data_IF_329173023877
#
_entry.id   IF_329173023877
#
_cell.length_a   1.000
_cell.length_b   1.000
_cell.length_c   1.000
_cell.angle_alpha   90.00
_cell.angle_beta   90.00
_cell.angle_gamma   90.00
#
_symmetry.space_group_name_H-M   'P 1'
#
loop_
_entity.id
_entity.type
_entity.pdbx_description
1 polymer ?
#
# COMPACT_ATOMS: atom_id res chain seq x y z
N UNK A 1 20.84 1.77 8.58
CA UNK A 1 19.96 1.26 7.10
C UNK A 1 21.38 2.39 6.46
N UNK A 2 21.86 3.31 6.60
CA UNK A 2 22.87 3.96 5.80
C UNK A 2 24.02 3.41 5.67
N UNK A 3 24.77 2.80 6.35
CA UNK A 3 25.51 1.71 6.62
C UNK A 3 25.45 0.30 5.85
N UNK A 4 24.13 0.17 5.94
CA UNK A 4 24.02 -1.13 4.92
C UNK A 4 23.80 -1.10 3.39
N UNK A 5 23.36 0.14 3.21
CA UNK A 5 22.86 1.14 1.78
C UNK A 5 24.82 1.08 1.08
N UNK A 6 25.57 1.67 1.78
CA UNK A 6 26.27 1.71 1.37
C UNK A 6 27.52 0.79 1.36
N UNK A 7 27.34 -0.65 1.95
CA UNK A 7 27.80 -1.55 1.97
C UNK A 7 27.66 -1.88 0.51
N UNK A 8 25.71 -2.24 -0.20
CA UNK A 8 25.29 -2.81 -0.87
C UNK A 8 26.14 -2.15 -2.52
N UNK A 9 26.17 -0.92 -2.20
CA UNK A 9 26.88 0.11 -3.19
C UNK A 9 28.28 -0.01 -3.50
N UNK A 10 29.14 -1.02 -2.62
CA UNK A 10 30.04 -1.28 -2.70
C UNK A 10 30.27 -2.89 -3.41
N UNK A 11 29.01 -3.40 -3.54
CA UNK A 11 29.14 -4.60 -3.74
C UNK A 11 29.18 -4.79 -5.77
N UNK A 12 29.69 -6.44 -5.94
CA UNK A 12 29.53 -6.14 -7.34
C UNK A 12 27.93 -6.74 -8.20
N UNK A 13 27.08 -6.98 -6.72
CA UNK A 13 25.74 -7.74 -6.95
C UNK A 13 24.83 -5.63 -7.71
N UNK A 14 25.50 -4.78 -6.74
CA UNK A 14 24.62 -3.21 -7.00
C UNK A 14 23.99 -3.38 -8.68
N UNK A 15 24.29 -3.07 -9.47
CA UNK A 15 24.00 -2.85 -10.70
C UNK A 15 22.93 -3.78 -10.90
N UNK A 16 23.14 -4.81 -10.33
CA UNK A 16 21.67 -5.22 -10.44
C UNK A 16 20.72 -6.19 -9.31
N UNK A 17 21.58 -5.30 -8.46
CA UNK A 17 20.29 -5.06 -7.40
C UNK A 17 18.68 -4.27 -7.26
N UNK A 18 17.97 -4.56 -7.10
CA UNK A 18 16.87 -3.89 -6.12
C UNK A 18 16.20 -4.06 -4.70
N UNK A 19 16.73 -2.65 -4.00
CA UNK A 19 16.22 -2.88 -2.57
C UNK A 19 14.85 -1.98 -2.26
N UNK A 20 13.79 -2.82 -1.61
CA UNK A 20 13.21 -2.06 -1.64
C UNK A 20 12.38 -1.98 0.07
N UNK A 21 12.41 -0.84 0.17
CA UNK A 21 12.83 -0.33 1.99
C UNK A 21 10.98 0.12 2.05
N UNK A 22 10.28 -0.68 2.96
CA UNK A 22 8.86 -0.23 3.47
C UNK A 22 8.62 -0.57 4.80
N UNK A 23 7.76 0.67 5.50
CA UNK A 23 7.79 0.98 6.70
C UNK A 23 6.71 -0.81 6.81
N UNK A 24 6.37 -1.24 8.01
CA UNK A 24 5.66 -2.12 8.74
C UNK A 24 4.66 -1.57 9.40
N UNK A 25 4.10 -0.66 9.55
CA UNK A 25 3.13 0.53 9.76
C UNK A 25 3.44 1.50 10.08
N UNK A 26 2.41 2.37 9.92
CA UNK A 26 2.59 3.82 10.49
C UNK A 26 2.61 4.13 11.97
N UNK A 27 3.08 5.63 11.96
CA UNK A 27 3.18 6.15 13.60
C UNK A 27 2.70 7.66 13.86
N UNK A 28 2.31 7.63 15.01
CA UNK A 28 1.82 8.74 15.16
C UNK A 28 2.49 9.97 15.71
N UNK A 29 3.42 10.38 14.89
CA UNK A 29 4.46 11.16 15.42
C UNK A 29 4.40 12.28 13.78
N UNK A 30 4.59 13.63 14.11
CA UNK A 30 4.94 14.44 15.22
C UNK A 30 3.56 14.94 16.08
N UNK A 31 2.38 14.19 15.53
CA UNK A 31 1.26 14.65 16.49
C UNK A 31 0.48 13.47 16.66
N UNK A 32 0.05 13.37 17.90
CA UNK A 32 -0.96 12.80 17.90
C UNK A 32 -2.29 11.86 17.03
N UNK A 33 -2.05 10.87 16.50
CA UNK A 33 -2.89 10.71 15.44
C UNK A 33 -4.12 9.61 15.80
N UNK A 34 -5.45 9.89 15.59
CA UNK A 34 -6.71 8.81 16.17
C UNK A 34 -5.64 7.21 15.58
N UNK A 35 -6.43 6.30 15.81
CA UNK A 35 -5.84 5.14 15.43
C UNK A 35 -6.73 4.84 13.99
N UNK A 36 -7.64 5.46 14.22
CA UNK A 36 -8.49 4.81 12.08
C UNK A 36 -8.22 6.39 11.50
N UNK A 37 -7.40 6.93 12.06
CA UNK A 37 -7.04 8.42 11.32
C UNK A 37 -6.09 7.73 9.97
N UNK A 38 -6.22 8.19 8.08
CA UNK A 38 -5.92 7.69 7.72
C UNK A 38 -4.07 8.32 7.37
N UNK A 39 -3.84 9.20 7.90
CA UNK A 39 -2.38 9.56 8.04
C UNK A 39 -1.75 8.56 8.71
N UNK A 40 -2.08 8.32 10.01
CA UNK A 40 -1.74 7.44 10.65
C UNK A 40 -0.70 6.07 9.90
N UNK A 41 -1.75 5.32 8.94
CA UNK A 41 -1.62 4.41 8.27
C UNK A 41 -0.57 4.56 7.13
N UNK A 42 -0.38 6.30 6.46
CA UNK A 42 0.59 6.74 5.62
C UNK A 42 2.00 5.81 6.17
N UNK A 43 2.69 5.34 5.62
CA UNK A 43 3.45 4.86 5.69
C UNK A 43 4.66 5.23 4.00
N UNK A 44 6.35 5.41 4.57
CA UNK A 44 7.21 5.46 2.94
C UNK A 44 7.49 4.24 2.64
N UNK A 45 7.20 4.23 1.29
CA UNK A 45 8.30 3.13 0.74
C UNK A 45 8.94 3.39 -0.38
N UNK A 46 10.42 3.48 -1.02
CA UNK A 46 11.46 3.52 -1.04
C UNK A 46 11.99 2.44 -2.34
N UNK A 47 12.10 2.69 -3.13
CA UNK A 47 12.62 1.83 -4.04
C UNK A 47 14.37 2.34 -4.42
N UNK A 48 15.54 1.07 -4.68
CA UNK A 48 16.67 2.11 -4.70
C UNK A 48 17.73 0.59 -5.40
N UNK A 49 18.66 1.03 -5.66
CA UNK A 49 19.56 0.35 -6.10
C UNK A 49 20.19 0.52 -8.16
N UNK A 50 21.22 -0.18 -8.22
CA UNK A 50 21.08 -0.31 -9.63
C UNK A 50 20.19 -0.27 -10.62
N UNK A 51 19.37 -1.45 -10.14
CA UNK A 51 18.21 -1.84 -11.23
C UNK A 51 17.80 -0.58 -11.16
N UNK A 52 17.83 0.18 -10.53
CA UNK A 52 16.55 1.36 -10.26
C UNK A 52 17.11 2.65 -11.26
N UNK A 53 16.40 2.25 -12.93
CA UNK A 53 17.10 3.04 -14.09
C UNK A 53 16.92 4.93 -14.09
N UNK A 54 16.30 5.16 -13.10
CA UNK A 54 16.36 7.23 -12.96
C UNK A 54 15.23 7.31 -11.58
N UNK A 55 15.57 8.43 -10.62
CA UNK A 55 14.52 8.44 -10.05
C UNK A 55 13.45 9.34 -10.31
N UNK A 56 12.45 8.32 -9.49
CA UNK A 56 11.18 9.27 -9.47
C UNK A 56 10.36 9.58 -8.44
N UNK A 57 9.55 10.12 -8.08
CA UNK A 57 8.46 10.63 -7.13
C UNK A 57 6.69 9.90 -7.59
N UNK A 58 6.63 8.81 -6.58
CA UNK A 58 5.28 8.20 -7.41
C UNK A 58 3.95 8.75 -6.63
N UNK A 59 3.09 9.32 -6.52
CA UNK A 59 2.11 10.07 -6.19
C UNK A 59 0.63 9.41 -6.06
N UNK A 60 0.89 8.23 -6.49
CA UNK A 60 -0.48 7.27 -6.64
C UNK A 60 -0.86 6.82 -5.33
N UNK A 61 -2.31 6.40 -5.08
CA UNK A 61 -2.60 5.60 -3.87
C UNK A 61 -2.12 3.99 -3.92
N UNK A 62 -1.52 3.72 -3.15
CA UNK A 62 -1.17 1.99 -2.96
C UNK A 62 -1.23 2.16 -1.45
N UNK A 63 -1.19 0.59 -1.48
CA UNK A 63 -0.95 -0.24 -0.38
C UNK A 63 0.18 -0.87 -0.07
N UNK A 64 0.58 -1.83 0.87
CA UNK A 64 1.63 -2.48 1.66
C UNK A 64 1.15 -4.04 0.59
N UNK A 65 0.05 -4.41 0.02
CA UNK A 65 -0.19 -5.63 -0.91
C UNK A 65 -0.03 -5.56 -2.28
N UNK A 66 -0.06 -4.24 -2.58
CA UNK A 66 0.51 -3.60 -3.88
C UNK A 66 2.15 -3.96 -4.58
N UNK A 67 2.82 -4.39 -3.10
CA UNK A 67 4.33 -4.46 -3.79
C UNK A 67 4.00 -5.73 -4.41
N UNK A 68 3.22 -6.78 -4.09
CA UNK A 68 4.07 -7.91 -5.51
C UNK A 68 3.58 -7.89 -6.45
N UNK A 69 2.50 -7.07 -6.91
CA UNK A 69 2.33 -7.40 -8.48
C UNK A 69 3.01 -5.86 -8.95
N UNK A 70 3.30 -5.56 -7.85
CA UNK A 70 3.90 -4.48 -8.87
C UNK A 70 5.77 -4.65 -8.96
N UNK A 71 6.28 -5.32 -7.78
CA UNK A 71 7.50 -5.98 -7.77
C UNK A 71 7.72 -7.39 -9.24
N UNK A 72 6.91 -8.06 -9.00
CA UNK A 72 6.79 -8.96 -10.43
C UNK A 72 6.28 -8.67 -11.52
N UNK A 73 5.80 -7.56 -11.65
CA UNK A 73 5.71 -6.70 -13.27
C UNK A 73 7.02 -6.22 -13.35
N UNK A 74 8.14 -5.24 -12.16
CA UNK A 74 9.10 -4.99 -13.01
C UNK A 74 9.92 -6.00 -12.96
N UNK A 75 10.04 -7.28 -12.98
CA UNK A 75 10.48 -8.15 -13.06
C UNK A 75 10.09 -9.24 -14.37
N UNK A 76 9.10 -8.87 -14.89
CA UNK A 76 9.08 -9.44 -16.39
C UNK A 76 7.87 -10.65 -15.70
N UNK A 77 7.32 -11.26 -14.54
CA UNK A 77 6.92 -12.28 -14.05
C UNK A 77 5.47 -12.10 -13.96
N UNK A 78 4.73 -12.96 -14.29
CA UNK A 78 3.40 -12.74 -13.84
C UNK A 78 2.68 -12.92 -12.57
N UNK A 79 1.37 -12.28 -12.11
CA UNK A 79 1.22 -11.94 -10.98
C UNK A 79 -0.42 -11.86 -10.86
N UNK A 80 -0.99 -12.44 -12.21
CA UNK A 80 -2.76 -12.56 -11.81
C UNK A 80 -3.00 -13.59 -10.76
N UNK A 81 -2.68 -14.10 -10.02
CA UNK A 81 -2.77 -14.93 -8.89
C UNK A 81 -2.73 -14.26 -7.46
N UNK A 82 -2.19 -12.38 -7.80
CA UNK A 82 -2.34 -11.91 -6.28
C UNK A 82 -3.31 -10.54 -6.80
N UNK A 83 -4.75 -11.84 -6.54
CA UNK A 83 -5.77 -10.33 -6.62
C UNK A 83 -5.90 -9.06 -5.95
N UNK A 84 -5.33 -9.29 -4.96
CA UNK A 84 -5.56 -8.24 -3.63
C UNK A 84 -4.59 -6.90 -4.18
N UNK A 85 -3.36 -7.54 -5.01
CA UNK A 85 -2.20 -6.59 -5.27
C UNK A 85 -2.59 -6.41 -6.83
N UNK A 86 -2.30 -4.65 -7.46
CA UNK A 86 -1.90 -4.26 -8.26
C UNK A 86 -0.44 -3.66 -8.76
N UNK A 87 -0.35 -3.74 -9.94
CA UNK A 87 0.89 -3.03 -10.31
C UNK A 87 0.68 -1.22 -10.32
N UNK A 88 1.39 -0.76 -9.72
CA UNK A 88 1.43 0.63 -9.49
C UNK A 88 1.59 1.15 -10.41
N UNK A 89 2.59 0.82 -11.28
CA UNK A 89 3.07 1.52 -12.14
C UNK A 89 2.69 1.00 -13.82
N UNK A 90 1.61 0.34 -14.18
CA UNK A 90 1.03 0.39 -14.81
C UNK A 90 0.41 1.31 -15.30
N UNK A 91 0.20 1.72 -16.85
CA UNK A 91 -0.27 2.97 -17.12
C UNK A 91 -2.12 3.06 -16.65
N UNK A 92 -2.32 2.15 -16.45
CA UNK A 92 -4.07 2.34 -15.95
C UNK A 92 -3.77 1.10 -15.07
N UNK A 93 -3.73 1.45 -14.05
CA UNK A 93 -4.11 0.59 -12.45
C UNK A 93 -5.58 0.05 -12.72
N UNK A 94 -5.99 -0.74 -11.91
CA UNK A 94 -7.07 -1.47 -12.41
C UNK A 94 -7.84 -1.05 -11.24
N UNK A 95 -7.08 -0.30 -9.81
CA UNK A 95 -7.70 0.54 -8.66
C UNK A 95 -7.18 1.51 -8.36
N UNK A 96 -7.48 2.75 -8.12
CA UNK A 96 -6.52 3.90 -7.87
C UNK A 96 -6.58 4.09 -6.35
N UNK A 97 -7.05 4.05 -5.33
CA UNK A 97 -7.04 3.67 -4.11
C UNK A 97 -6.42 3.03 -3.31
N UNK A 98 -5.82 3.50 -2.05
CA UNK A 98 -5.02 3.04 -0.89
C UNK A 98 -6.11 2.68 0.03
N UNK A 99 -6.22 0.81 0.56
CA UNK A 99 -6.74 0.17 1.27
C UNK A 99 -6.12 0.08 2.89
N UNK A 100 -6.70 0.50 3.78
CA UNK A 100 -5.51 -0.20 4.87
C UNK A 100 -6.96 -0.64 6.04
N UNK A 101 -6.61 -1.57 6.80
CA UNK A 101 -7.37 -2.25 7.85
C UNK A 101 -6.65 -2.26 9.41
N UNK A 102 -7.71 -1.51 10.22
CA UNK A 102 -7.24 -1.68 11.72
C UNK A 102 -8.21 -2.44 12.22
N UNK A 103 -8.19 -2.33 13.75
CA UNK A 103 -9.04 -3.71 14.61
C UNK A 103 -9.82 -2.64 14.75
N UNK A 104 -11.32 -3.66 14.21
CA UNK A 104 -12.50 -3.45 14.26
C UNK A 104 -13.11 -2.21 12.93
N UNK A 105 -12.14 -2.13 11.82
CA UNK A 105 -12.40 -1.09 10.53
C UNK A 105 -11.15 -1.31 9.64
N UNK A 106 -11.64 -0.61 8.75
CA UNK A 106 -10.91 -0.10 7.68
C UNK A 106 -11.14 1.63 7.53
N UNK A 107 -10.17 1.82 6.17
CA UNK A 107 -10.26 2.98 5.67
C UNK A 107 -10.03 3.00 4.23
N UNK A 108 -10.46 3.62 3.58
CA UNK A 108 -9.97 3.78 1.78
C UNK A 108 -9.90 5.12 1.55
N UNK A 109 -8.53 5.70 1.03
CA UNK A 109 -8.08 6.64 0.61
C UNK A 109 -7.86 7.01 -0.91
N UNK A 110 -8.46 7.65 -1.78
CA UNK A 110 -7.72 7.75 -3.31
C UNK A 110 -7.84 9.39 -3.87
N UNK A 111 -7.55 10.13 -4.51
CA UNK A 111 -7.72 10.97 -5.09
C UNK A 111 -9.44 12.34 -4.80
N UNK A 112 -10.22 11.19 -4.86
CA UNK A 112 -12.01 11.82 -4.42
C UNK A 112 -12.11 12.20 -3.38
N UNK A 113 -11.07 11.69 -2.24
CA UNK A 113 -11.55 11.50 -0.68
C UNK A 113 -10.85 10.56 -0.04
N UNK A 114 -11.61 10.33 1.30
CA UNK A 114 -11.85 9.29 1.62
C UNK A 114 -12.98 8.43 2.62
N UNK A 115 -13.10 7.53 3.23
CA UNK A 115 -14.39 6.85 3.72
C UNK A 115 -13.15 5.86 5.03
N UNK A 116 -13.99 6.21 6.43
CA UNK A 116 -12.95 5.36 7.50
C UNK A 116 -14.37 4.69 8.08
N UNK A 117 -14.59 3.46 8.04
CA UNK A 117 -15.44 2.41 9.21
C UNK A 117 -14.93 2.04 10.30
N UNK A 118 -15.73 1.90 11.31
CA UNK A 118 -16.16 1.97 12.55
C UNK A 118 -16.68 0.37 12.42
N UNK A 119 -16.60 -0.70 12.76
CA UNK A 119 -17.52 -1.90 12.75
C UNK A 119 -17.89 -1.86 14.22
N UNK A 120 -17.22 -1.27 15.16
CA UNK A 120 -17.39 -1.15 16.70
C UNK A 120 -18.87 -0.56 16.90
N UNK A 121 -18.35 0.93 16.25
CA UNK A 121 -19.57 1.58 16.58
C UNK A 121 -20.74 1.39 15.39
N UNK A 122 -20.72 0.61 13.72
CA UNK A 122 -21.15 0.26 13.33
C UNK A 122 -21.84 1.31 11.90
N UNK A 123 -20.76 2.63 12.24
CA UNK A 123 -20.85 3.71 11.89
C UNK A 123 -19.39 4.12 10.90
N UNK A 124 -19.65 4.88 9.58
CA UNK A 124 -18.87 5.88 9.55
C UNK A 124 -18.34 6.92 9.92
N UNK A 125 -16.89 6.57 10.80
CA UNK A 125 -15.98 8.24 11.43
C UNK A 125 -15.87 8.92 10.26
N UNK A 126 -15.29 8.77 9.25
CA UNK A 126 -15.10 9.81 7.96
C UNK A 126 -15.76 9.39 6.85
N UNK A 127 -16.02 10.15 6.59
CA UNK A 127 -17.18 9.79 4.65
C UNK A 127 -16.91 11.55 3.79
N UNK A 128 -15.60 11.36 3.14
CA UNK A 128 -15.77 12.27 2.19
C UNK A 128 -16.31 12.13 0.84
N UNK A 129 -15.98 10.61 0.63
CA UNK A 129 -16.86 10.07 -0.43
C UNK A 129 -17.67 8.71 -0.49
N UNK A 130 -19.00 8.83 -0.41
CA UNK A 130 -19.87 7.69 -0.30
C UNK A 130 -19.42 6.90 -0.91
N UNK A 131 -18.80 6.14 -2.02
CA UNK A 131 -18.80 5.05 -2.83
C UNK A 131 -17.20 4.26 -2.43
N UNK A 132 -16.36 5.17 -1.69
CA UNK A 132 -15.13 4.40 -1.10
C UNK A 132 -15.59 3.61 0.06
N UNK A 133 -16.75 3.66 0.35
CA UNK A 133 -16.91 2.78 1.81
C UNK A 133 -17.81 1.79 0.98
N UNK A 134 -17.95 1.38 0.20
CA UNK A 134 -18.51 0.68 -0.27
C UNK A 134 -17.58 -0.53 -0.74
N UNK A 135 -16.34 0.13 -1.42
CA UNK A 135 -14.93 -0.24 -2.05
C UNK A 135 -14.57 -1.03 -0.88
N UNK A 136 -14.46 -0.11 0.26
CA UNK A 136 -13.79 -0.84 1.48
C UNK A 136 -14.60 -2.12 2.00
N UNK A 137 -15.83 -1.68 2.21
CA UNK A 137 -17.07 -3.20 2.58
C UNK A 137 -16.80 -4.32 1.53
N UNK A 138 -16.30 -4.19 0.27
CA UNK A 138 -16.16 -5.20 -0.85
C UNK A 138 -14.70 -5.77 0.05
N UNK A 139 -13.45 -4.90 -0.27
CA UNK A 139 -12.45 -5.25 0.04
C UNK A 139 -12.50 -6.52 1.31
N UNK A 140 -13.24 -5.87 2.46
CA UNK A 140 -13.25 -6.27 3.90
C UNK A 140 -14.47 -7.57 3.44
N UNK A 141 -15.02 -7.79 2.97
CA UNK A 141 -15.67 -9.01 2.82
C UNK A 141 -15.33 -9.94 1.85
N UNK A 142 -14.46 -9.44 0.87
CA UNK A 142 -13.57 -10.36 -0.26
C UNK A 142 -13.18 -11.24 0.73
N UNK A 143 -12.14 -10.74 1.42
CA UNK A 143 -11.09 -11.17 2.21
C UNK A 143 -11.30 -12.39 3.09
N UNK A 144 -12.61 -11.48 3.72
CA UNK A 144 -13.38 -12.66 4.59
C UNK A 144 -13.65 -14.24 4.08
N UNK A 145 -14.24 -13.65 2.96
CA UNK A 145 -14.56 -15.22 2.36
C UNK A 145 -13.66 -15.94 1.53
N UNK A 146 -12.13 -15.13 1.22
CA UNK A 146 -11.46 -15.71 0.86
C UNK A 146 -10.41 -16.45 2.00
N UNK A 147 -10.20 -15.77 3.61
CA UNK A 147 -10.12 -16.70 4.36
C UNK A 147 -11.00 -17.85 4.63
N UNK A 148 -11.64 -17.41 4.89
CA UNK A 148 -12.87 -18.94 5.01
C UNK A 148 -12.97 -20.10 3.95
N UNK A 149 -11.95 -19.99 2.74
CA UNK A 149 -12.15 -20.75 1.96
C UNK A 149 -11.57 -21.89 1.65
N UNK A 150 -10.11 -21.25 2.74
CA UNK A 150 -8.65 -21.98 3.09
C UNK A 150 -8.57 -22.41 3.90
#
# INVERSE_FOLDING_TARGET
>A
LGKMIDRLKASPAWENLLVVLVADHGYPYPRTLAYNEPLRHRIPMIWTGGAVARPRVVEDYASQIDIAATLLAQLGVPHDDFDYSKDIFAPTPPRKFAYYAFNDGFGVVDASGEAVWDATGGRAVTETNPELLDVGRTMLQTTYVDIGRR
#
